data_IF_355852695783
#
_entry.id   IF_355852695783
#
_cell.length_a   1.000
_cell.length_b   1.000
_cell.length_c   1.000
_cell.angle_alpha   90.00
_cell.angle_beta   90.00
_cell.angle_gamma   90.00
#
_symmetry.space_group_name_H-M   'P 1'
#
loop_
_entity.id
_entity.type
_entity.pdbx_description
1 polymer ?
#
# COMPACT_ATOMS: atom_id res chain seq x y z
N UNK A 1 11.84 33.27 45.60
CA UNK A 1 11.26 32.04 45.34
C UNK A 1 9.70 31.49 44.60
N UNK A 2 8.83 32.48 45.02
CA UNK A 2 7.86 31.67 44.33
C UNK A 2 7.54 31.53 42.92
N UNK A 3 8.08 32.61 42.18
CA UNK A 3 7.93 32.88 40.61
C UNK A 3 8.88 31.75 39.93
N UNK A 4 10.08 30.85 40.76
CA UNK A 4 10.43 29.88 39.96
C UNK A 4 9.31 28.77 39.95
N UNK A 5 8.85 28.30 41.46
CA UNK A 5 8.56 27.59 41.34
C UNK A 5 7.18 27.34 39.68
N UNK A 6 6.50 28.55 39.91
CA UNK A 6 5.48 28.62 38.77
C UNK A 6 6.05 28.42 37.55
N UNK A 7 7.29 29.14 37.29
CA UNK A 7 8.07 28.56 35.93
C UNK A 7 8.07 26.93 35.26
N UNK A 8 8.84 26.85 37.18
CA UNK A 8 9.00 25.13 37.00
C UNK A 8 8.01 24.01 36.50
N UNK A 9 6.96 24.49 37.19
CA UNK A 9 5.88 24.22 36.75
C UNK A 9 5.17 23.98 35.20
N UNK A 10 4.95 25.64 34.87
CA UNK A 10 4.85 25.52 33.64
C UNK A 10 5.90 24.82 32.27
N UNK A 11 7.05 24.82 32.12
CA UNK A 11 8.21 23.50 31.92
C UNK A 11 7.49 22.34 32.16
N UNK A 12 7.15 21.87 33.00
CA UNK A 12 7.03 20.62 33.52
C UNK A 12 5.71 20.28 32.48
N UNK A 13 4.87 21.44 32.73
CA UNK A 13 3.64 20.80 32.06
C UNK A 13 3.77 21.04 30.59
N UNK A 14 4.43 21.34 29.63
CA UNK A 14 4.71 21.86 28.76
C UNK A 14 5.86 20.66 27.98
N UNK A 15 6.37 20.19 28.76
CA UNK A 15 7.22 18.93 28.67
C UNK A 15 6.01 17.61 28.28
N UNK A 16 5.56 17.46 29.48
CA UNK A 16 4.00 16.20 29.67
C UNK A 16 3.37 16.56 28.40
N UNK A 17 3.16 17.95 27.43
CA UNK A 17 2.58 17.84 26.59
C UNK A 17 3.05 17.49 25.53
N UNK A 18 4.04 17.70 25.06
CA UNK A 18 5.36 17.27 24.15
C UNK A 18 4.97 15.47 24.06
N UNK A 19 5.31 14.90 25.40
CA UNK A 19 5.77 13.49 25.33
C UNK A 19 4.22 12.68 25.14
N UNK A 20 3.50 13.06 25.71
CA UNK A 20 2.32 12.94 25.29
C UNK A 20 1.59 12.88 23.88
N UNK A 21 1.78 14.15 23.33
CA UNK A 21 1.63 14.03 21.64
C UNK A 21 2.51 13.10 20.77
N UNK A 22 3.86 12.75 21.24
CA UNK A 22 4.48 12.06 20.82
C UNK A 22 4.20 10.71 20.66
N UNK A 23 4.15 10.22 21.67
CA UNK A 23 3.05 8.71 22.38
C UNK A 23 2.19 8.45 22.15
N UNK A 24 1.18 9.38 21.75
CA UNK A 24 -0.34 9.28 21.58
C UNK A 24 -0.07 10.32 19.75
N UNK A 25 0.74 9.61 19.08
CA UNK A 25 0.43 10.22 17.36
C UNK A 25 -0.48 9.10 16.66
N UNK A 26 -1.70 9.89 17.52
CA UNK A 26 -3.00 9.50 16.25
C UNK A 26 -2.82 10.43 15.18
N UNK A 27 -1.64 10.05 14.43
CA UNK A 27 -1.70 10.67 12.70
C UNK A 27 -2.10 9.82 12.31
N UNK A 28 -3.19 10.94 11.03
CA UNK A 28 -4.20 10.68 10.05
C UNK A 28 -3.11 9.78 9.20
N UNK A 29 -1.92 9.65 9.25
CA UNK A 29 -1.01 9.00 8.34
C UNK A 29 -0.67 7.29 9.24
N UNK A 30 -0.97 7.42 10.66
CA UNK A 30 -1.08 5.77 11.19
C UNK A 30 -1.74 5.02 10.12
N UNK A 31 -3.58 5.68 10.67
CA UNK A 31 -5.01 5.36 10.39
C UNK A 31 -4.95 5.05 8.91
N UNK A 32 -4.42 5.81 8.19
CA UNK A 32 -4.10 5.45 6.70
C UNK A 32 -2.72 4.39 6.10
N UNK A 33 -2.26 4.28 6.85
CA UNK A 33 -0.96 2.99 6.54
C UNK A 33 -1.99 1.41 6.85
N UNK A 34 -2.84 1.86 8.04
CA UNK A 34 -3.64 0.53 8.17
C UNK A 34 -4.47 -0.38 7.36
N UNK A 35 -5.47 0.65 6.43
CA UNK A 35 -6.13 0.99 5.60
C UNK A 35 -5.67 0.78 4.37
N UNK A 36 -4.59 1.55 3.97
CA UNK A 36 -4.08 1.53 2.27
C UNK A 36 -2.50 1.00 2.63
N UNK A 37 -2.03 0.48 3.36
CA UNK A 37 -0.45 -0.03 3.23
C UNK A 37 -0.70 -1.27 3.97
N UNK A 38 -1.03 -2.44 2.72
CA UNK A 38 -0.74 -3.52 3.30
C UNK A 38 0.19 -4.68 3.98
N UNK A 39 -0.17 -5.19 5.33
CA UNK A 39 0.56 -5.98 5.83
C UNK A 39 1.72 -7.09 4.61
N UNK A 40 3.12 -7.28 5.66
CA UNK A 40 4.02 -7.75 4.98
C UNK A 40 3.27 -9.48 4.06
N UNK A 41 3.22 -9.76 2.86
CA UNK A 41 2.46 -10.52 2.03
C UNK A 41 3.97 -11.15 1.23
N UNK A 42 4.08 -12.53 1.15
CA UNK A 42 5.40 -13.58 0.49
C UNK A 42 4.61 -14.56 0.04
N UNK A 43 4.79 -15.13 -1.16
CA UNK A 43 4.48 -16.47 -1.46
C UNK A 43 4.47 -16.92 -2.93
N UNK A 44 4.16 -17.55 -3.66
CA UNK A 44 4.46 -17.41 -5.27
C UNK A 44 3.05 -17.02 -5.97
N UNK A 45 3.10 -17.07 -7.23
CA UNK A 45 2.06 -16.60 -7.98
C UNK A 45 1.78 -17.43 -8.22
N UNK A 46 0.31 -17.86 -8.36
CA UNK A 46 -0.23 -19.10 -8.47
C UNK A 46 -1.28 -18.64 -10.10
N UNK A 47 -1.83 -17.41 -9.87
CA UNK A 47 -2.77 -17.18 -11.22
C UNK A 47 -2.15 -15.62 -10.89
N UNK A 48 -2.55 -14.90 -12.53
CA UNK A 48 -2.24 -13.80 -12.61
C UNK A 48 -3.59 -12.96 -14.22
N UNK A 49 -4.49 -11.96 -13.47
CA UNK A 49 -5.36 -11.83 -14.26
C UNK A 49 -5.33 -10.23 -14.69
N UNK A 50 -5.41 -9.76 -15.98
CA UNK A 50 -5.99 -8.20 -15.61
C UNK A 50 -7.62 -7.62 -15.11
N UNK A 51 -7.29 -6.72 -14.97
CA UNK A 51 -8.20 -6.63 -14.02
C UNK A 51 -8.47 -4.75 -14.33
N UNK A 52 -9.72 -3.78 -14.41
CA UNK A 52 -10.26 -2.98 -15.30
C UNK A 52 -9.47 -2.02 -14.81
N UNK A 53 -8.80 -0.60 -15.15
CA UNK A 53 -8.13 0.30 -14.99
C UNK A 53 -6.44 0.62 -15.48
N UNK A 54 -6.63 -0.48 -16.14
CA UNK A 54 -5.17 -0.90 -15.95
C UNK A 54 -4.23 -1.55 -15.44
N UNK A 55 -4.48 -2.44 -14.51
CA UNK A 55 -4.00 -3.21 -13.47
C UNK A 55 -3.84 -4.84 -13.73
N UNK A 56 -2.91 -4.93 -13.11
CA UNK A 56 -2.30 -7.19 -13.25
C UNK A 56 -2.81 -7.48 -11.52
N UNK A 57 -3.89 -7.90 -11.54
CA UNK A 57 -4.19 -8.54 -10.48
C UNK A 57 -3.21 -10.10 -10.15
N UNK A 58 -2.36 -10.24 -9.27
CA UNK A 58 -1.52 -11.20 -8.84
C UNK A 58 -2.47 -12.43 -7.64
N UNK A 59 -2.70 -13.71 -7.76
CA UNK A 59 -2.91 -14.04 -6.40
C UNK A 59 -1.49 -15.28 -6.34
N UNK A 60 -1.82 -14.94 -4.87
CA UNK A 60 -0.37 -15.84 -4.55
C UNK A 60 -0.69 -16.42 -2.95
N UNK A 61 -0.21 -17.26 -3.37
CA UNK A 61 -0.14 -18.77 -1.64
C UNK A 61 1.03 -18.13 -1.15
N UNK A 62 0.35 -17.74 0.07
CA UNK A 62 1.24 -17.23 1.37
C UNK A 62 0.97 -18.43 2.17
N UNK A 63 2.02 -18.29 3.10
CA UNK A 63 2.01 -19.75 4.34
C UNK A 63 0.64 -19.39 5.20
N UNK A 64 -0.24 -18.33 5.50
CA UNK A 64 -1.53 -18.46 5.82
C UNK A 64 -2.71 -18.93 5.61
N UNK A 65 -2.85 -18.15 4.11
CA UNK A 65 -3.57 -18.23 3.05
C UNK A 65 -3.51 -17.60 1.97
N UNK A 66 -4.43 -18.10 0.80
CA UNK A 66 -3.98 -17.07 -0.55
C UNK A 66 -4.78 -16.10 -0.19
N UNK A 67 -4.08 -14.91 -0.86
CA UNK A 67 -3.83 -14.00 -0.64
C UNK A 67 -3.56 -13.09 -2.14
N UNK A 68 -4.27 -12.13 -2.44
CA UNK A 68 -4.25 -10.82 -3.88
C UNK A 68 -4.01 -10.09 -3.46
N UNK A 69 -3.06 -9.05 -4.74
CA UNK A 69 -2.54 -7.77 -4.52
C UNK A 69 -2.52 -7.50 -6.13
N UNK A 70 -2.72 -6.25 -6.23
CA UNK A 70 -3.04 -4.94 -7.47
C UNK A 70 -1.33 -4.48 -8.12
N UNK A 71 -1.47 -4.49 -9.08
CA UNK A 71 -0.27 -4.25 -9.31
C UNK A 71 -0.55 -2.82 -10.75
N UNK A 72 0.03 -1.55 -10.57
CA UNK A 72 -0.23 -0.42 -11.55
C UNK A 72 0.91 -0.92 -12.36
N UNK A 73 0.78 -0.31 -13.93
CA UNK A 73 2.33 -0.78 -15.16
C UNK A 73 2.15 -2.35 -15.80
N UNK A 74 0.73 -2.47 -15.66
CA UNK A 74 0.40 -3.92 -16.32
C UNK A 74 1.34 -4.75 -17.27
N UNK A 75 1.32 -4.24 -18.31
CA UNK A 75 2.05 -4.81 -19.62
C UNK A 75 3.22 -4.86 -19.35
N UNK A 76 4.49 -4.14 -18.47
CA UNK A 76 5.67 -4.59 -18.47
C UNK A 76 6.06 -5.77 -17.63
N UNK A 77 4.93 -5.42 -16.57
CA UNK A 77 4.98 -6.55 -15.68
C UNK A 77 4.74 -7.68 -16.30
N UNK A 78 3.25 -8.02 -16.61
CA UNK A 78 2.57 -9.04 -17.26
C UNK A 78 3.63 -9.58 -17.87
N UNK A 79 4.60 -9.64 -19.16
CA UNK A 79 5.54 -10.07 -20.26
C UNK A 79 6.22 -10.39 -19.19
N UNK A 80 6.75 -9.63 -18.16
CA UNK A 80 8.15 -10.08 -17.60
C UNK A 80 8.00 -11.58 -15.85
N UNK A 81 6.27 -11.57 -16.29
CA UNK A 81 5.91 -12.41 -14.90
C UNK A 81 5.63 -13.91 -15.10
N UNK A 82 6.06 -14.89 -14.33
CA UNK A 82 5.13 -16.28 -14.42
C UNK A 82 4.43 -16.86 -13.42
N UNK A 83 3.43 -17.74 -13.34
CA UNK A 83 3.44 -18.69 -12.34
C UNK A 83 4.41 -18.86 -11.93
N UNK A 84 4.47 -19.52 -10.35
CA UNK A 84 5.67 -20.04 -9.34
C UNK A 84 6.82 -19.07 -9.03
N UNK A 85 6.78 -18.13 -9.98
CA UNK A 85 7.49 -17.17 -9.63
C UNK A 85 7.15 -16.49 -7.96
N UNK A 86 8.61 -16.18 -6.89
CA UNK A 86 8.38 -15.64 -5.78
C UNK A 86 8.11 -14.18 -6.20
N UNK A 87 7.11 -13.88 -5.05
CA UNK A 87 6.33 -12.41 -4.64
C UNK A 87 6.65 -11.91 -3.52
N UNK A 88 7.24 -10.63 -3.00
CA UNK A 88 6.82 -9.99 -1.94
C UNK A 88 6.66 -8.54 -1.62
N UNK A 89 5.91 -8.35 -1.28
CA UNK A 89 5.26 -7.35 -0.86
C UNK A 89 5.68 -6.84 0.91
N UNK A 90 6.70 -5.21 0.35
CA UNK A 90 7.18 -5.03 2.07
C UNK A 90 5.98 -4.10 2.99
N UNK A 91 6.25 -4.84 4.22
CA UNK A 91 5.60 -3.82 4.91
C UNK A 91 5.13 -2.66 5.25
N UNK A 92 4.29 -2.12 5.27
CA UNK A 92 4.07 -0.38 5.31
C UNK A 92 4.28 0.38 4.61
N UNK A 93 4.34 0.08 2.81
CA UNK A 93 4.87 0.79 1.98
C UNK A 93 4.26 -0.47 0.41
N UNK A 94 3.74 0.53 -0.58
CA UNK A 94 3.95 -0.28 -1.34
C UNK A 94 4.79 -0.68 -3.07
N UNK A 95 5.84 -0.88 -2.07
CA UNK A 95 6.98 -1.29 -2.63
C UNK A 95 6.88 -2.83 -2.52
N UNK A 96 6.71 -3.38 -4.04
CA UNK A 96 6.85 -4.64 -4.27
C UNK A 96 7.97 -5.35 -4.53
N UNK A 97 8.43 -6.41 -4.91
CA UNK A 97 9.35 -7.10 -5.82
C UNK A 97 9.06 -8.65 -6.01
N UNK A 98 9.16 -9.05 -7.40
CA UNK A 98 9.54 -10.66 -7.36
C UNK A 98 10.41 -11.00 -8.08
N UNK A 99 11.09 -12.24 -7.78
CA UNK A 99 12.54 -12.74 -7.79
C UNK A 99 11.84 -13.68 -8.74
N UNK A 100 13.11 -13.78 -10.07
CA UNK A 100 13.03 -14.09 -11.10
C UNK A 100 14.24 -14.77 -11.28
N UNK A 101 14.42 -16.19 -10.97
CA UNK A 101 15.67 -16.79 -10.77
C UNK A 101 16.67 -16.06 -9.81
N UNK A 102 18.01 -15.05 -11.07
CA UNK A 102 19.13 -14.54 -10.41
C UNK A 102 18.43 -13.01 -10.25
N UNK A 103 17.24 -12.69 -10.83
CA UNK A 103 16.81 -11.14 -11.10
C UNK A 103 15.69 -10.87 -10.19
N UNK A 104 15.34 -9.94 -9.44
CA UNK A 104 14.58 -9.00 -8.88
C UNK A 104 13.91 -7.76 -9.80
N UNK A 105 12.63 -8.29 -9.83
CA UNK A 105 12.22 -6.50 -10.48
C UNK A 105 11.28 -5.86 -9.13
N UNK A 106 11.88 -4.99 -9.21
CA UNK A 106 10.53 -3.58 -8.25
C UNK A 106 9.64 -3.11 -8.84
N UNK A 107 8.51 -2.90 -8.40
CA UNK A 107 7.77 -2.09 -8.90
C UNK A 107 6.37 -1.72 -7.48
N UNK A 108 5.64 -0.65 -7.74
CA UNK A 108 4.50 -0.52 -6.76
C UNK A 108 3.21 -1.46 -6.86
N UNK A 109 2.76 -1.46 -5.62
CA UNK A 109 1.58 -2.76 -5.70
C UNK A 109 0.90 -2.03 -4.40
N UNK A 110 -0.71 -2.84 -4.65
CA UNK A 110 -1.47 -1.90 -3.49
C UNK A 110 -3.10 -3.22 -3.57
N UNK A 111 -3.21 -3.04 -2.43
CA UNK A 111 -4.34 -4.14 -2.23
C UNK A 111 -5.68 -3.65 -2.47
N UNK A 112 -6.18 -3.91 -3.80
CA UNK A 112 -7.13 -3.37 -4.45
C UNK A 112 -7.72 -4.70 -4.73
N UNK A 113 -8.94 -5.20 -4.53
CA UNK A 113 -9.51 -6.75 -4.74
C UNK A 113 -10.42 -6.26 -6.38
N UNK A 114 -10.39 -7.48 -6.91
CA UNK A 114 -11.16 -7.84 -7.96
C UNK A 114 -12.78 -7.35 -7.93
N UNK A 115 -13.34 -7.40 -6.93
CA UNK A 115 -14.35 -6.87 -6.50
C UNK A 115 -14.63 -5.17 -6.72
N UNK A 116 -13.38 -4.35 -6.40
CA UNK A 116 -13.49 -2.97 -6.18
C UNK A 116 -13.11 -2.53 -7.38
N UNK A 117 -12.47 -3.38 -8.42
CA UNK A 117 -12.11 -3.08 -9.41
C UNK A 117 -13.51 -3.04 -10.44
N UNK A 118 -14.35 -3.66 -10.03
CA UNK A 118 -15.88 -3.98 -10.77
C UNK A 118 -16.42 -1.89 -10.70
N UNK A 119 -16.44 -1.71 -9.49
CA UNK A 119 -16.92 -0.91 -8.69
C UNK A 119 -16.58 0.75 -9.74
N UNK A 120 -15.46 0.29 -10.46
CA UNK A 120 -14.78 1.24 -10.95
C UNK A 120 -15.10 1.50 -12.39
N UNK A 121 -15.57 3.05 -12.62
CA UNK A 121 -16.67 2.86 -13.90
C UNK A 121 -15.76 3.77 -15.21
N UNK A 122 -16.40 3.83 -16.45
CA UNK A 122 -15.41 3.67 -17.55
C UNK A 122 -14.37 5.48 -17.09
N UNK A 123 -12.80 4.64 -17.65
CA UNK A 123 -12.17 6.09 -17.96
C UNK A 123 -12.66 6.63 -19.11
N UNK A 124 -12.69 7.68 -19.13
CA UNK A 124 -12.62 8.53 -20.23
C UNK A 124 -11.70 8.82 -21.43
N UNK A 125 -10.42 8.82 -21.03
CA UNK A 125 -9.12 8.51 -21.88
C UNK A 125 -8.05 8.19 -20.93
N UNK A 126 -6.91 7.02 -21.29
CA UNK A 126 -6.23 6.94 -20.40
C UNK A 126 -4.99 8.03 -20.69
N UNK A 127 -4.38 8.80 -19.74
CA UNK A 127 -3.28 9.66 -19.80
C UNK A 127 -2.34 9.08 -18.58
N UNK A 128 -1.12 8.83 -19.45
CA UNK A 128 0.02 8.19 -18.38
C UNK A 128 0.85 8.98 -17.19
N UNK A 129 0.35 10.33 -17.46
CA UNK A 129 1.11 11.56 -16.79
C UNK A 129 0.17 12.12 -15.77
N UNK A 130 -0.87 11.60 -15.93
CA UNK A 130 -1.77 12.61 -14.54
C UNK A 130 -2.76 11.68 -13.77
N UNK A 131 -3.59 11.77 -13.11
CA UNK A 131 -4.30 11.14 -12.16
C UNK A 131 -5.38 11.04 -12.77
N UNK A 132 -5.98 9.86 -13.71
CA UNK A 132 -6.60 9.52 -14.57
C UNK A 132 -7.74 9.55 -13.66
N UNK A 133 -9.27 10.42 -14.13
CA UNK A 133 -10.69 10.73 -13.43
C UNK A 133 -11.42 9.38 -13.64
N UNK A 134 -12.02 9.06 -12.97
CA UNK A 134 -12.93 7.72 -13.11
C UNK A 134 -14.32 8.31 -13.29
N UNK A 135 -15.32 7.97 -13.90
CA UNK A 135 -16.69 8.10 -13.93
C UNK A 135 -17.12 7.41 -13.45
N UNK A 136 -17.91 7.62 -12.09
CA UNK A 136 -18.31 6.38 -11.00
C UNK A 136 -19.96 5.91 -12.35
N UNK A 137 -19.70 5.20 -12.35
CA UNK A 137 -21.07 4.29 -12.91
C UNK A 137 -22.15 4.62 -12.51
N UNK A 138 -23.44 4.86 -13.11
CA UNK A 138 -24.71 5.43 -12.59
C UNK A 138 -25.59 4.05 -12.72
#
# INVERSE_FOLDING_TARGET
MKKNIKYLVVVLLFIIVIIYNNLNSNSFTDEMKSDYFPMEMKGKIYDISRIKGGSLYLNIHTDSKDDGISIRNSDFVLNSIKKQFYFRKLSNSNQCYIIKGDSIMYFDCYVFSKEDSVKIGKIKGWKPTITNQWLLKK
#
